data_IF_156850794157
#
_entry.id   IF_156850794157
#
_cell.length_a   1.000
_cell.length_b   1.000
_cell.length_c   1.000
_cell.angle_alpha   90.00
_cell.angle_beta   90.00
_cell.angle_gamma   90.00
#
_symmetry.space_group_name_H-M   'P 1'
#
loop_
_entity.id
_entity.type
_entity.pdbx_description
1 polymer ?
#
# COMPACT_ATOMS: atom_id res chain seq x y z
N UNK A 1 36.32 -45.78 -3.00
CA UNK A 1 35.30 -45.79 -3.33
C UNK A 1 34.77 -44.56 -2.46
N UNK A 2 35.88 -43.66 -1.28
CA UNK A 2 35.38 -42.22 -1.24
C UNK A 2 35.40 -40.84 -2.21
N UNK A 3 36.43 -40.92 -3.46
CA UNK A 3 36.14 -40.60 -4.58
C UNK A 3 35.12 -40.70 -5.39
N UNK A 4 33.96 -41.79 -5.50
CA UNK A 4 32.84 -41.87 -6.50
C UNK A 4 32.07 -41.33 -5.60
N UNK A 5 31.48 -41.49 -4.17
CA UNK A 5 30.92 -40.42 -3.30
C UNK A 5 31.26 -38.84 -3.53
N UNK A 6 31.99 -38.82 -3.58
CA UNK A 6 32.35 -36.63 -3.81
C UNK A 6 31.93 -36.66 -5.29
N UNK A 7 32.37 -37.07 -6.49
CA UNK A 7 31.92 -36.96 -7.90
C UNK A 7 30.54 -36.93 -7.89
N UNK A 8 30.27 -38.04 -7.11
CA UNK A 8 27.99 -38.11 -7.06
C UNK A 8 27.44 -36.84 -6.45
N UNK A 9 28.03 -36.00 -5.06
CA UNK A 9 27.64 -35.28 -4.45
C UNK A 9 27.54 -33.61 -5.22
N UNK A 10 29.63 -33.64 -5.66
CA UNK A 10 29.37 -32.56 -6.59
C UNK A 10 28.63 -32.60 -7.88
N UNK A 11 27.83 -33.84 -8.78
CA UNK A 11 27.17 -33.80 -9.62
C UNK A 11 25.86 -33.36 -9.65
N UNK A 12 25.10 -34.18 -8.23
CA UNK A 12 23.96 -33.94 -7.72
C UNK A 12 23.82 -32.20 -7.16
N UNK A 13 24.45 -31.47 -6.74
CA UNK A 13 25.15 -30.42 -6.75
C UNK A 13 24.51 -29.35 -7.57
N UNK A 14 25.63 -29.70 -8.41
CA UNK A 14 25.16 -28.83 -9.89
C UNK A 14 23.93 -29.19 -10.54
N UNK A 15 23.10 -30.22 -10.72
CA UNK A 15 22.38 -30.26 -11.05
C UNK A 15 20.89 -29.75 -10.30
N UNK A 16 20.96 -28.96 -9.15
CA UNK A 16 20.41 -28.40 -8.75
C UNK A 16 18.78 -27.11 -8.58
N UNK A 17 20.16 -26.36 -9.43
CA UNK A 17 19.51 -24.88 -9.83
C UNK A 17 18.84 -25.16 -11.43
N UNK A 18 18.91 -26.20 -12.08
CA UNK A 18 18.24 -26.74 -13.10
C UNK A 18 16.79 -26.95 -12.76
N UNK A 19 16.37 -26.97 -11.32
CA UNK A 19 15.14 -27.42 -11.50
C UNK A 19 14.29 -25.73 -10.52
N UNK A 20 14.36 -24.62 -10.53
CA UNK A 20 14.04 -23.60 -10.35
C UNK A 20 12.89 -23.19 -10.68
N UNK A 21 11.26 -23.17 -10.60
CA UNK A 21 10.53 -22.48 -10.81
C UNK A 21 10.65 -21.06 -11.34
N UNK A 22 10.07 -20.14 -12.07
CA UNK A 22 10.30 -18.29 -12.00
C UNK A 22 9.12 -18.22 -11.01
N UNK A 23 9.80 -17.95 -9.85
CA UNK A 23 8.50 -17.16 -9.07
C UNK A 23 8.07 -16.40 -9.30
N UNK A 24 6.93 -15.57 -10.01
CA UNK A 24 6.06 -14.99 -10.34
C UNK A 24 5.46 -13.93 -8.98
N UNK A 25 6.18 -12.81 -8.77
CA UNK A 25 5.33 -12.05 -7.48
C UNK A 25 4.40 -10.79 -8.10
N UNK A 26 3.33 -10.95 -8.17
CA UNK A 26 2.60 -9.86 -8.46
C UNK A 26 2.89 -8.40 -7.92
N UNK A 27 3.28 -7.59 -8.68
CA UNK A 27 3.73 -6.36 -7.85
C UNK A 27 2.22 -5.97 -7.39
N UNK A 28 2.82 -5.65 -5.36
CA UNK A 28 1.43 -5.42 -5.19
C UNK A 28 1.42 -4.29 -4.57
N UNK A 29 1.22 -2.46 -4.74
CA UNK A 29 1.53 -1.80 -3.90
C UNK A 29 -0.23 -1.45 -3.62
N UNK A 30 -0.34 -1.37 -1.95
CA UNK A 30 -1.77 -1.44 -1.25
C UNK A 30 -2.11 0.55 -0.96
N UNK A 31 -3.34 1.02 -1.10
CA UNK A 31 -3.29 2.41 -0.69
C UNK A 31 -2.96 2.34 1.03
N UNK A 32 -2.72 3.42 1.31
CA UNK A 32 -2.83 3.53 2.60
C UNK A 32 -3.38 5.13 3.16
N UNK A 33 -4.80 4.85 4.20
CA UNK A 33 -5.09 5.59 4.69
C UNK A 33 -4.61 5.52 6.37
N UNK A 34 -4.57 6.88 6.68
CA UNK A 34 -3.44 7.35 8.03
C UNK A 34 -4.60 8.39 8.42
N UNK A 35 -5.29 8.41 9.86
CA UNK A 35 -6.16 8.77 10.28
C UNK A 35 -4.92 9.99 12.01
N UNK A 36 -5.16 10.86 11.97
CA UNK A 36 -4.14 11.13 13.26
C UNK A 36 -4.85 12.33 13.66
N UNK A 37 -5.24 11.76 14.95
CA UNK A 37 -6.67 12.40 16.09
C UNK A 37 -5.53 13.92 16.51
N UNK A 38 -6.17 15.05 16.22
CA UNK A 38 -5.68 16.56 16.99
C UNK A 38 -6.14 16.98 17.70
N UNK A 39 -5.77 18.10 19.19
CA UNK A 39 -6.40 18.71 19.78
C UNK A 39 -6.14 19.94 19.00
N UNK A 40 -7.08 20.52 17.65
CA UNK A 40 -6.81 21.93 17.44
C UNK A 40 -8.39 22.36 17.08
N UNK A 41 -8.67 23.77 17.52
CA UNK A 41 -10.34 24.07 17.97
C UNK A 41 -11.04 23.93 16.63
N UNK A 42 -10.78 23.66 15.22
CA UNK A 42 -11.40 22.94 14.29
C UNK A 42 -11.20 22.18 13.32
N UNK A 43 -10.16 21.11 14.28
CA UNK A 43 -9.72 20.17 13.30
C UNK A 43 -9.61 18.98 14.66
N UNK A 44 -10.20 18.13 14.04
CA UNK A 44 -9.66 17.17 15.01
C UNK A 44 -9.24 15.96 14.40
N UNK A 45 -9.21 15.63 12.84
CA UNK A 45 -8.52 14.45 12.55
C UNK A 45 -7.70 15.38 11.34
N UNK A 46 -6.04 14.94 11.33
CA UNK A 46 -5.65 15.13 9.92
C UNK A 46 -5.29 13.77 9.36
N UNK A 47 -6.29 13.43 8.14
CA UNK A 47 -6.00 12.32 7.30
C UNK A 47 -5.02 12.63 6.37
N UNK A 48 -4.45 11.32 6.06
CA UNK A 48 -3.33 11.23 5.10
C UNK A 48 -3.92 9.46 4.48
N UNK A 49 -3.97 10.43 2.78
CA UNK A 49 -4.60 9.31 2.36
C UNK A 49 -3.00 9.35 1.05
N UNK A 50 -2.87 7.80 0.86
CA UNK A 50 -1.38 7.68 -0.30
C UNK A 50 -1.75 6.70 -1.00
N UNK A 51 -2.68 7.38 -2.56
CA UNK A 51 -3.13 6.58 -3.70
C UNK A 51 -1.87 5.82 -4.20
N UNK A 52 -2.18 4.65 -4.53
CA UNK A 52 -1.12 4.09 -5.38
C UNK A 52 -0.77 4.92 -6.73
N UNK A 53 0.34 4.75 -7.44
CA UNK A 53 0.40 5.54 -8.87
C UNK A 53 1.04 3.77 -9.58
N UNK A 54 -0.13 3.41 -10.16
CA UNK A 54 0.26 1.74 -10.85
C UNK A 54 0.82 2.16 -12.60
N UNK A 55 1.27 2.08 -13.33
CA UNK A 55 1.88 1.71 -14.77
C UNK A 55 0.82 0.89 -15.35
N UNK A 56 -0.24 1.00 -16.05
CA UNK A 56 -1.14 0.16 -16.82
C UNK A 56 -1.85 -0.26 -15.97
N UNK A 57 -2.73 0.41 -15.08
CA UNK A 57 -3.91 -0.09 -14.22
C UNK A 57 -4.88 1.19 -13.91
N UNK A 58 -6.18 1.21 -13.66
CA UNK A 58 -6.79 1.52 -13.15
C UNK A 58 -7.94 1.09 -11.75
N UNK A 59 -7.42 0.69 -11.06
CA UNK A 59 -7.83 0.69 -9.39
C UNK A 59 -7.72 1.83 -9.15
N UNK A 60 -9.08 2.39 -9.38
CA UNK A 60 -9.35 3.44 -8.93
C UNK A 60 -9.86 3.54 -7.14
N UNK A 61 -8.81 3.92 -6.46
CA UNK A 61 -8.66 3.62 -4.21
C UNK A 61 -9.51 5.09 -4.07
N UNK A 62 -10.45 5.57 -3.63
CA UNK A 62 -11.14 6.63 -2.68
C UNK A 62 -11.49 6.17 -1.69
N UNK A 63 -10.69 6.76 -0.60
CA UNK A 63 -11.99 6.94 0.54
C UNK A 63 -12.81 7.80 0.45
N UNK A 64 -14.30 7.11 0.61
CA UNK A 64 -15.54 8.14 0.71
C UNK A 64 -16.02 8.49 2.51
N UNK A 65 -16.47 9.80 2.67
CA UNK A 65 -16.22 9.72 4.14
C UNK A 65 -17.88 10.00 3.99
N UNK A 66 -18.56 10.13 5.06
CA UNK A 66 -19.99 10.04 5.19
C UNK A 66 -20.64 11.62 5.10
N UNK A 67 -21.53 11.35 4.36
CA UNK A 67 -22.03 12.67 3.77
C UNK A 67 -22.00 13.87 4.89
N UNK A 68 -22.10 13.85 6.06
CA UNK A 68 -21.67 14.82 7.34
C UNK A 68 -21.01 14.79 7.81
N UNK A 69 -19.81 14.41 6.72
CA UNK A 69 -18.20 14.72 7.49
C UNK A 69 -17.52 15.40 5.85
N UNK A 70 -17.33 16.77 6.34
CA UNK A 70 -16.66 17.47 5.31
C UNK A 70 -14.95 17.25 5.53
N UNK A 71 -14.42 16.77 4.44
CA UNK A 71 -12.99 16.66 4.37
C UNK A 71 -12.07 18.05 3.53
N UNK A 72 -11.32 18.88 4.26
CA UNK A 72 -10.73 19.60 3.22
C UNK A 72 -9.32 19.57 2.79
N UNK A 73 -8.71 19.77 2.00
CA UNK A 73 -7.96 20.18 1.74
C UNK A 73 -6.66 20.43 2.43
N UNK A 74 -5.21 20.44 3.36
CA UNK A 74 -4.25 21.12 3.78
C UNK A 74 -3.77 21.84 2.67
N UNK A 75 -3.23 20.80 1.71
CA UNK A 75 -2.00 21.34 1.04
C UNK A 75 -2.69 20.35 -0.74
N UNK A 76 -1.82 21.25 -1.57
CA UNK A 76 -2.06 20.28 -2.77
C UNK A 76 -1.78 19.08 -3.17
N UNK A 77 -2.09 17.80 -3.62
CA UNK A 77 -1.67 16.58 -3.52
C UNK A 77 0.23 16.19 -4.13
N UNK A 78 0.69 15.66 -2.90
CA UNK A 78 2.27 15.49 -3.24
C UNK A 78 2.68 14.41 -3.94
N UNK A 79 3.53 13.91 -5.23
CA UNK A 79 3.59 13.08 -6.33
C UNK A 79 4.96 12.76 -5.66
N UNK A 80 4.37 11.23 -4.75
CA UNK A 80 5.90 10.66 -4.41
C UNK A 80 6.72 9.59 -4.87
N UNK A 81 7.13 8.65 -5.00
CA UNK A 81 8.07 8.04 -5.91
C UNK A 81 6.73 6.46 -6.25
N UNK A 82 6.20 6.12 -5.83
CA UNK A 82 4.66 5.01 -6.19
C UNK A 82 3.50 5.40 -5.38
N UNK A 83 3.54 6.70 -4.99
CA UNK A 83 1.85 7.34 -4.91
C UNK A 83 1.71 8.82 -4.89
N UNK A 84 0.29 9.11 -5.27
CA UNK A 84 -0.04 10.34 -4.94
C UNK A 84 -0.62 10.43 -3.49
N UNK A 85 -0.03 11.56 -2.70
CA UNK A 85 0.31 11.91 -1.01
C UNK A 85 -0.86 12.89 -1.20
N UNK A 86 -1.95 12.98 -0.29
CA UNK A 86 -3.09 13.63 0.08
C UNK A 86 -3.36 13.92 1.15
N UNK A 87 -3.01 15.08 1.95
CA UNK A 87 -2.98 15.81 3.17
C UNK A 87 -4.55 17.18 3.35
N UNK A 88 -5.31 16.12 4.11
CA UNK A 88 -6.95 16.30 4.22
C UNK A 88 -6.77 16.93 6.19
N UNK A 89 -7.96 17.16 6.70
CA UNK A 89 -8.24 17.42 7.62
C UNK A 89 -9.69 17.31 7.20
N UNK A 90 -10.26 17.21 8.58
CA UNK A 90 -11.47 17.28 9.15
C UNK A 90 -12.00 17.50 10.81
N UNK A 91 -12.96 18.00 10.62
CA UNK A 91 -13.16 18.07 12.45
C UNK A 91 -14.52 17.33 12.99
N UNK A 92 -14.69 16.14 11.53
CA UNK A 92 -15.89 14.91 12.52
C UNK A 92 -15.66 13.80 13.34
N UNK A 93 -16.50 13.79 13.95
CA UNK A 93 -16.12 12.75 15.08
C UNK A 93 -16.25 11.06 14.00
N UNK A 94 -14.85 10.87 13.72
CA UNK A 94 -14.56 9.76 12.65
C UNK A 94 -15.13 8.06 13.57
N UNK A 95 -15.18 8.69 14.83
CA UNK A 95 -15.97 7.68 15.95
C UNK A 95 -17.18 7.07 15.41
N UNK A 96 -17.95 8.11 14.74
CA UNK A 96 -18.79 8.29 15.23
C UNK A 96 -19.51 8.15 13.31
N UNK A 97 -19.01 8.18 12.60
CA UNK A 97 -19.04 8.25 11.06
C UNK A 97 -18.17 6.63 10.45
N UNK A 98 -18.39 6.82 9.29
CA UNK A 98 -18.13 5.72 8.39
C UNK A 98 -16.65 6.19 7.10
N UNK A 99 -15.54 5.21 6.64
CA UNK A 99 -15.15 5.69 5.59
C UNK A 99 -15.42 4.27 4.54
N UNK A 100 -15.59 4.56 3.78
CA UNK A 100 -15.84 3.66 2.65
C UNK A 100 -14.34 3.48 1.52
N UNK A 101 -14.01 2.15 1.25
CA UNK A 101 -12.93 2.58 0.27
C UNK A 101 -13.63 1.98 -1.20
N UNK A 102 -14.13 2.76 -2.40
CA UNK A 102 -14.05 1.78 -3.08
C UNK A 102 -13.16 1.50 -3.35
N UNK A 103 -13.25 0.73 -4.66
CA UNK A 103 -12.31 -0.36 -5.77
C UNK A 103 -11.95 -1.63 -4.91
N UNK A 104 -11.82 -1.40 -3.16
CA UNK A 104 -11.82 -3.04 -2.51
C UNK A 104 -12.95 -3.87 -2.20
#
# INVERSE_FOLDING_TARGET
>A
MIARLFIGLVFASLLSPALTTNAYAHEFRPGHLQLIEVDEESTRYHVIWKKPILLNTNVELDPIFSEECLVTDVAPPEVGNVALIFHWRTSCDLGQSSIHINGL
#
